data_IF_510615747980
#
_entry.id   IF_510615747980
#
_cell.length_a   1.000
_cell.length_b   1.000
_cell.length_c   1.000
_cell.angle_alpha   90.00
_cell.angle_beta   90.00
_cell.angle_gamma   90.00
#
_symmetry.space_group_name_H-M   'P 1'
#
loop_
_entity.id
_entity.type
_entity.pdbx_description
1 polymer ?
#
# COMPACT_ATOMS: atom_id res chain seq x y z
N UNK A 1 -5.79 21.20 -14.39
CA UNK A 1 -5.34 19.35 -14.76
C UNK A 1 -6.35 18.67 -14.84
N UNK A 2 -6.62 18.46 -15.86
CA UNK A 2 -8.04 17.49 -16.40
C UNK A 2 -7.65 16.10 -16.61
N UNK A 3 -6.22 15.91 -17.39
CA UNK A 3 -5.88 14.55 -17.88
C UNK A 3 -4.70 14.02 -17.29
N UNK A 4 -4.60 13.71 -16.27
CA UNK A 4 -3.16 13.14 -15.61
C UNK A 4 -3.92 11.87 -15.28
N UNK A 5 -4.92 11.26 -14.85
CA UNK A 5 -5.39 9.83 -14.54
C UNK A 5 -6.34 9.24 -15.03
N UNK A 6 -6.69 10.56 -17.09
CA UNK A 6 -7.91 9.97 -17.20
C UNK A 6 -6.98 9.61 -19.14
N UNK A 7 -7.70 8.52 -19.99
CA UNK A 7 -7.28 8.44 -21.34
C UNK A 7 -5.82 8.17 -21.63
N UNK A 8 -5.07 7.23 -20.67
CA UNK A 8 -4.17 6.88 -20.41
C UNK A 8 -3.76 5.70 -20.89
N UNK A 9 -2.73 5.70 -22.29
CA UNK A 9 -2.21 4.38 -22.61
C UNK A 9 -0.97 3.71 -22.47
N UNK A 10 -0.79 2.37 -23.17
CA UNK A 10 0.54 2.10 -22.89
C UNK A 10 0.81 0.98 -23.69
N UNK A 11 2.20 1.01 -24.35
CA UNK A 11 2.33 -0.51 -24.99
C UNK A 11 3.86 -0.98 -24.52
N UNK A 12 4.21 -2.08 -24.63
CA UNK A 12 5.83 -2.57 -24.81
C UNK A 12 6.53 -2.72 -25.75
N UNK A 13 7.63 -1.76 -26.00
CA UNK A 13 8.92 -2.02 -26.99
C UNK A 13 10.09 -2.74 -26.12
N UNK A 14 10.37 -3.62 -27.71
CA UNK A 14 11.39 -5.02 -26.76
C UNK A 14 12.17 -4.63 -28.48
N UNK A 15 13.64 -4.18 -28.54
CA UNK A 15 14.26 -4.09 -29.98
C UNK A 15 13.49 -3.43 -31.02
N UNK A 16 12.85 -4.20 -32.17
CA UNK A 16 12.08 -3.06 -33.47
C UNK A 16 10.92 -3.77 -33.15
N UNK A 17 10.56 -4.11 -31.93
CA UNK A 17 8.98 -5.33 -31.95
C UNK A 17 7.86 -4.06 -30.69
N UNK A 18 7.36 -3.59 -31.15
CA UNK A 18 5.95 -3.00 -30.50
C UNK A 18 4.58 -3.92 -30.45
N UNK A 19 3.92 -4.29 -28.83
CA UNK A 19 2.69 -4.67 -28.69
C UNK A 19 1.67 -3.53 -29.09
N UNK A 20 0.58 -4.02 -29.30
CA UNK A 20 -0.63 -3.08 -29.55
C UNK A 20 -0.73 -2.36 -28.30
N UNK A 21 -1.45 -1.09 -28.14
CA UNK A 21 -1.45 -0.05 -27.41
C UNK A 21 -2.66 -0.68 -26.46
N UNK A 22 -2.58 -0.42 -25.15
CA UNK A 22 -4.31 -0.49 -24.44
C UNK A 22 -3.99 0.30 -23.58
N UNK A 23 -5.62 0.31 -23.39
CA UNK A 23 -5.83 1.53 -21.91
C UNK A 23 -5.27 1.69 -20.52
N UNK A 24 -5.27 2.37 -19.82
CA UNK A 24 -5.36 2.29 -18.61
C UNK A 24 -5.41 3.04 -17.68
N UNK A 25 -6.47 2.02 -16.73
CA UNK A 25 -7.76 2.43 -15.96
C UNK A 25 -7.20 2.45 -14.60
N UNK A 26 -5.73 1.89 -13.98
CA UNK A 26 -5.49 2.02 -12.57
C UNK A 26 -3.86 2.10 -12.49
N UNK A 27 -3.60 2.86 -11.79
CA UNK A 27 -2.14 3.31 -10.79
C UNK A 27 -1.61 4.29 -11.74
N UNK A 28 -0.32 4.82 -11.60
CA UNK A 28 0.61 5.80 -11.91
C UNK A 28 1.51 5.50 -12.66
N UNK A 29 2.44 6.28 -14.15
CA UNK A 29 3.09 6.46 -14.57
C UNK A 29 4.77 6.15 -13.45
N UNK A 30 5.11 5.16 -13.45
CA UNK A 30 6.56 5.11 -13.15
C UNK A 30 7.76 6.63 -13.21
N UNK A 31 7.72 6.92 -12.35
CA UNK A 31 9.16 7.89 -12.80
C UNK A 31 8.32 9.60 -12.87
N UNK A 32 7.13 9.46 -12.21
CA UNK A 32 6.32 11.08 -12.82
C UNK A 32 6.47 11.39 -11.45
N UNK A 33 6.44 12.61 -11.86
CA UNK A 33 6.36 13.90 -10.69
C UNK A 33 5.69 13.93 -9.42
N UNK A 34 4.22 13.49 -10.13
CA UNK A 34 3.02 13.61 -9.40
C UNK A 34 2.59 12.16 -8.91
N UNK A 35 3.15 11.04 -9.16
CA UNK A 35 3.37 9.91 -8.72
C UNK A 35 3.03 9.48 -7.02
N UNK A 36 4.24 9.97 -6.50
CA UNK A 36 4.70 9.92 -5.38
C UNK A 36 3.33 10.87 -4.30
N UNK A 37 2.59 12.19 -4.73
CA UNK A 37 2.26 13.19 -4.54
C UNK A 37 0.69 12.11 -4.04
N UNK A 38 0.31 11.40 -5.12
CA UNK A 38 -0.82 10.94 -5.67
C UNK A 38 -0.94 9.42 -4.22
N UNK A 39 0.44 9.17 -4.25
CA UNK A 39 0.27 8.18 -3.25
C UNK A 39 0.35 8.21 -1.96
N UNK A 40 0.91 9.44 -1.55
CA UNK A 40 0.62 9.89 -0.16
C UNK A 40 -0.97 10.39 0.02
N UNK A 41 -1.53 10.62 -0.77
CA UNK A 41 -3.06 10.72 -0.88
C UNK A 41 -3.73 9.88 -0.39
N UNK A 42 -3.73 8.75 -1.08
CA UNK A 42 -4.17 7.30 -1.53
C UNK A 42 -3.87 6.78 -0.17
N UNK A 43 -2.69 6.55 0.78
CA UNK A 43 -2.16 5.97 2.15
C UNK A 43 -2.58 6.55 3.31
N UNK A 44 -2.36 7.82 3.46
CA UNK A 44 -3.29 8.74 4.60
C UNK A 44 -3.77 8.25 5.11
N UNK A 45 -5.32 7.77 5.06
CA UNK A 45 -5.76 7.28 5.92
C UNK A 45 -6.05 5.92 6.19
N UNK A 46 -4.80 5.05 6.06
CA UNK A 46 -4.28 3.74 6.64
C UNK A 46 -4.04 3.62 7.83
N UNK A 47 -3.69 4.58 9.11
CA UNK A 47 -3.96 4.67 10.42
C UNK A 47 -4.57 4.57 10.82
N UNK A 48 -5.85 4.87 10.22
CA UNK A 48 -7.46 4.65 10.96
C UNK A 48 -7.83 3.63 10.53
N UNK A 49 -6.95 2.59 10.60
CA UNK A 49 -7.34 1.30 10.17
C UNK A 49 -7.51 -0.08 11.42
N UNK A 50 -6.48 1.02 12.33
CA UNK A 50 -6.80 0.10 13.50
C UNK A 50 -6.33 1.15 15.28
N UNK A 51 -7.49 0.97 15.74
CA UNK A 51 -7.21 2.05 16.84
C UNK A 51 -6.19 1.61 17.48
N UNK A 52 -5.81 0.01 17.50
CA UNK A 52 -5.00 -0.54 18.38
C UNK A 52 -3.41 -0.41 18.48
N UNK A 53 -2.52 0.23 16.83
CA UNK A 53 -1.78 0.52 16.16
C UNK A 53 -1.15 2.03 16.23
N UNK A 54 -0.34 2.25 16.13
CA UNK A 54 0.44 3.55 16.04
C UNK A 54 1.19 3.12 14.75
N UNK A 55 0.68 3.84 13.85
CA UNK A 55 1.15 3.65 12.79
C UNK A 55 2.64 5.00 12.16
N UNK A 56 3.30 4.30 11.75
CA UNK A 56 4.47 5.60 11.34
C UNK A 56 4.72 4.54 9.64
N UNK A 57 4.21 5.51 8.95
CA UNK A 57 4.35 5.48 7.29
C UNK A 57 5.52 6.04 6.48
N UNK A 58 5.96 5.83 5.52
CA UNK A 58 6.95 6.30 4.96
C UNK A 58 7.06 5.43 3.43
N UNK A 59 6.08 6.68 2.53
CA UNK A 59 5.98 5.54 1.15
C UNK A 59 4.62 4.47 1.75
N UNK A 60 5.37 3.23 0.82
CA UNK A 60 4.91 1.96 1.03
C UNK A 60 5.23 1.07 2.49
N UNK A 61 6.50 1.75 3.04
CA UNK A 61 7.21 0.94 4.33
C UNK A 61 6.35 2.13 4.90
N UNK A 62 5.45 0.51 6.16
CA UNK A 62 4.75 1.03 7.29
C UNK A 62 5.04 -0.05 8.17
N UNK A 63 5.27 1.27 9.48
CA UNK A 63 5.76 0.07 11.08
C UNK A 63 4.50 0.51 11.92
N UNK A 64 4.05 -0.54 12.31
CA UNK A 64 3.22 -0.17 13.26
C UNK A 64 3.67 -1.11 15.07
N UNK A 65 3.17 0.24 15.66
CA UNK A 65 3.82 -0.17 17.30
C UNK A 65 2.81 0.02 18.71
N UNK A 66 2.65 -1.02 19.02
CA UNK A 66 1.54 -1.21 20.29
C UNK A 66 2.08 -1.60 21.32
N UNK A 67 1.33 -1.72 22.23
CA UNK A 67 1.71 -2.34 23.54
C UNK A 67 0.96 -3.31 24.56
N UNK A 68 1.99 -4.27 25.01
CA UNK A 68 1.09 -5.57 25.27
C UNK A 68 2.16 -5.51 26.79
N UNK A 69 1.44 -6.63 27.68
CA UNK A 69 1.92 -6.85 29.06
C UNK A 69 2.57 -7.85 29.29
N UNK A 70 2.09 -9.31 27.92
CA UNK A 70 2.71 -10.21 28.04
C UNK A 70 2.47 -10.90 26.35
N UNK A 71 3.45 -12.15 26.05
CA UNK A 71 3.39 -12.57 25.16
C UNK A 71 2.00 -13.10 24.59
N UNK A 72 1.07 -13.10 25.61
CA UNK A 72 -0.41 -13.96 24.77
C UNK A 72 -0.87 -12.52 24.08
N UNK A 73 -0.74 -11.10 25.01
CA UNK A 73 -1.45 -10.02 24.81
C UNK A 73 -0.60 -9.67 23.43
N UNK A 74 0.79 -9.67 23.23
CA UNK A 74 1.40 -9.55 21.95
C UNK A 74 1.36 -10.74 20.98
N UNK A 75 0.72 -11.46 20.72
CA UNK A 75 0.44 -11.99 19.52
C UNK A 75 -1.05 -12.09 19.57
N UNK A 76 -2.31 -11.36 20.47
CA UNK A 76 -3.47 -11.36 20.07
C UNK A 76 -3.84 -10.10 19.66
N UNK A 77 -2.96 -8.91 20.36
CA UNK A 77 -3.66 -7.94 19.61
C UNK A 77 -2.74 -7.62 18.14
N UNK A 78 -1.49 -8.06 17.71
CA UNK A 78 -0.60 -7.93 17.02
C UNK A 78 -1.46 -8.66 15.67
N UNK A 79 -2.05 -9.90 16.08
CA UNK A 79 -3.56 -11.01 15.08
C UNK A 79 -4.66 -9.65 14.46
N UNK A 80 -4.84 -8.98 15.61
CA UNK A 80 -6.25 -8.03 15.54
C UNK A 80 -5.36 -6.85 14.16
N UNK A 81 -4.65 -6.45 15.13
CA UNK A 81 -3.82 -4.99 14.06
C UNK A 81 -3.47 -5.79 12.39
N UNK A 82 -3.15 -7.16 12.48
CA UNK A 82 -2.82 -7.67 10.83
C UNK A 82 -4.33 -8.04 9.97
N UNK A 83 -5.21 -8.55 10.76
CA UNK A 83 -6.62 -8.60 10.19
C UNK A 83 -6.80 -7.19 9.66
N UNK A 84 -6.91 -6.22 10.65
CA UNK A 84 -7.78 -4.86 10.28
C UNK A 84 -6.96 -3.99 9.18
N UNK A 85 -5.37 -4.31 9.03
CA UNK A 85 -4.56 -3.79 7.46
C UNK A 85 -5.10 -4.36 6.47
N UNK A 86 -5.09 -6.03 6.74
CA UNK A 86 -5.40 -7.16 5.70
C UNK A 86 -7.24 -6.66 5.05
N UNK A 87 -7.81 -6.11 5.96
CA UNK A 87 -9.17 -5.71 5.47
C UNK A 87 -8.89 -4.29 4.86
N UNK A 88 -8.56 -3.42 4.88
CA UNK A 88 -8.18 -2.08 4.79
C UNK A 88 -7.34 -2.27 3.51
N UNK A 89 -6.26 -3.16 3.09
CA UNK A 89 -5.42 -3.41 1.94
C UNK A 89 -6.42 -4.18 0.92
N UNK A 90 -6.81 -4.78 0.93
CA UNK A 90 -8.09 -5.37 0.12
C UNK A 90 -9.18 -4.62 -0.71
N UNK A 91 -10.00 -3.39 0.54
CA UNK A 91 -10.75 -2.74 0.72
C UNK A 91 -10.20 -1.76 -0.86
N UNK A 92 -8.77 -1.49 -0.29
CA UNK A 92 -8.14 -0.31 -1.24
C UNK A 92 -7.44 -1.09 -2.32
N UNK A 93 -7.35 -2.71 -2.89
CA UNK A 93 -6.97 -3.85 -3.64
C UNK A 93 -5.82 -3.17 -3.91
N UNK A 94 -4.83 -3.20 -2.39
CA UNK A 94 -3.69 -3.51 -2.61
C UNK A 94 -3.64 -5.21 -2.03
N UNK A 95 -2.63 -5.32 -2.40
CA UNK A 95 -1.61 -6.86 -2.18
C UNK A 95 -0.77 -6.70 -0.78
N UNK A 96 -0.67 -7.44 0.05
CA UNK A 96 0.13 -7.20 1.26
C UNK A 96 0.97 -8.43 1.16
N UNK A 97 2.29 -7.53 1.30
CA UNK A 97 3.29 -8.52 1.21
C UNK A 97 3.70 -9.63 2.44
N UNK A 98 3.40 -10.92 2.66
CA UNK A 98 3.12 -11.75 4.06
C UNK A 98 4.34 -12.44 4.15
N UNK A 99 4.81 -12.16 3.07
CA UNK A 99 6.48 -12.64 3.16
C UNK A 99 7.65 -11.50 4.14
N UNK A 100 7.31 -10.59 4.06
CA UNK A 100 8.06 -9.62 4.66
C UNK A 100 7.36 -9.28 5.58
N UNK A 101 6.75 -9.84 6.05
CA UNK A 101 5.37 -8.85 7.36
C UNK A 101 6.16 -9.91 8.51
N UNK A 102 6.41 -9.06 9.51
CA UNK A 102 7.73 -9.52 11.11
C UNK A 102 6.90 -8.79 11.79
N UNK A 103 6.44 -9.78 12.75
CA UNK A 103 6.18 -9.22 14.42
C UNK A 103 7.43 -9.35 14.99
N UNK A 104 7.82 -8.28 15.63
CA UNK A 104 9.04 -7.86 16.49
C UNK A 104 8.65 -7.83 18.07
N UNK A 105 9.14 -8.53 18.46
CA UNK A 105 9.10 -7.68 20.35
C UNK A 105 10.23 -7.16 20.90
N UNK A 106 10.08 -5.82 20.91
CA UNK A 106 11.20 -4.61 20.99
C UNK A 106 11.45 -4.42 22.66
#
# INVERSE_FOLDING_TARGET
>A
FKSYLSNRKQYVHIDNCKSKTQSITCGVPQGSVLGPLLFLLFINDLPNCSPSGKFRIFADDTNVFFHCKNSDELISIGKTIMIELSSWFTANKMTLNTDKNVLYNI
#
